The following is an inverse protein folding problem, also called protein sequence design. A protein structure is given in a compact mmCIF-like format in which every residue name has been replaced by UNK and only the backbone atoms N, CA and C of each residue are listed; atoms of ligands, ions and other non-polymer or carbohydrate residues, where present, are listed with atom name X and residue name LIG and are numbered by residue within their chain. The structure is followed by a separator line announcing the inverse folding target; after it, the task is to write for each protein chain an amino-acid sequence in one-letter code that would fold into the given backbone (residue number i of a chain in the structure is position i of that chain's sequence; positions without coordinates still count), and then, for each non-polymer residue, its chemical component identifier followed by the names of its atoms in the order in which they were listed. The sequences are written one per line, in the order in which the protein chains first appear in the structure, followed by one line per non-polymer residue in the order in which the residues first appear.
data_IF_280020343439
#
_entry.id   IF_280020343439
#
_cell.length_a   1.000
_cell.length_b   1.000
_cell.length_c   1.000
_cell.angle_alpha   90.00
_cell.angle_beta   90.00
_cell.angle_gamma   90.00
#
_symmetry.space_group_name_H-M   'P 1'
#
loop_
_entity.id
_entity.type
_entity.pdbx_description
1 polymer ?
#
# COMPACT_ATOMS: atom_id res chain seq x y z
N UNK A 1 7.32 -6.93 -4.88
CA UNK A 1 6.52 -8.35 -3.89
C UNK A 1 5.61 -9.20 -5.29
N UNK A 2 6.24 -11.03 -5.05
CA UNK A 2 5.55 -11.29 -5.88
C UNK A 2 4.03 -11.83 -5.82
N UNK A 3 3.93 -11.76 -4.33
CA UNK A 3 2.11 -11.76 -4.04
C UNK A 3 1.49 -10.69 -4.61
N UNK A 4 2.00 -9.58 -4.78
CA UNK A 4 1.07 -8.32 -5.72
C UNK A 4 0.12 -9.04 -7.04
N UNK A 5 0.86 -10.17 -7.79
CA UNK A 5 0.82 -10.77 -8.76
C UNK A 5 -1.08 -11.66 -8.56
N UNK A 6 -1.20 -11.96 -7.27
CA UNK A 6 -1.98 -12.87 -6.83
C UNK A 6 -3.14 -12.29 -6.55
N UNK A 7 -3.03 -10.54 -6.33
CA UNK A 7 -4.15 -9.72 -5.78
C UNK A 7 -5.19 -9.55 -6.83
N UNK A 8 -6.85 -10.19 -7.11
CA UNK A 8 -7.50 -9.85 -7.51
C UNK A 8 -7.89 -8.63 -8.53
N UNK A 9 -7.63 -8.23 -9.59
CA UNK A 9 -7.85 -6.47 -10.08
C UNK A 9 -8.92 -6.10 -9.85
N UNK A 10 -9.95 -6.51 -9.24
CA UNK A 10 -11.03 -6.07 -8.85
C UNK A 10 -10.99 -5.45 -6.94
N UNK A 11 -9.95 -5.78 -6.73
CA UNK A 11 -9.08 -5.33 -5.36
C UNK A 11 -8.26 -3.99 -5.23
N UNK A 12 -7.57 -3.83 -6.96
CA UNK A 12 -6.55 -3.00 -6.73
C UNK A 12 -6.98 -1.55 -6.19
N UNK A 13 -8.36 -0.97 -7.08
CA UNK A 13 -9.05 0.06 -6.25
C UNK A 13 -8.98 0.57 -5.41
N UNK A 14 -9.95 -0.43 -4.20
CA UNK A 14 -10.19 -0.65 -2.87
C UNK A 14 -8.92 -0.50 -2.37
N UNK A 15 -7.89 -1.14 -2.06
CA UNK A 15 -6.89 -1.73 -1.64
C UNK A 15 -5.74 -0.32 -1.77
N UNK A 16 -5.81 0.16 -2.91
CA UNK A 16 -4.79 1.57 -3.18
C UNK A 16 -5.63 2.47 -2.50
N UNK A 17 -6.92 2.76 -2.58
CA UNK A 17 -7.71 3.91 -2.21
C UNK A 17 -7.54 4.04 -0.35
N UNK A 18 -7.46 2.49 0.38
CA UNK A 18 -7.17 2.36 1.81
C UNK A 18 -5.69 2.38 1.91
N UNK A 19 -4.71 2.02 1.60
CA UNK A 19 -3.36 2.40 1.56
C UNK A 19 -3.26 3.87 1.26
N UNK A 20 -3.44 4.23 0.63
CA UNK A 20 -4.14 6.00 0.36
C UNK A 20 -4.12 7.05 1.73
N UNK A 21 -5.24 6.27 2.46
CA UNK A 21 -6.05 7.16 3.71
C UNK A 21 -5.05 6.51 4.93
N UNK A 22 -4.36 5.29 5.01
CA UNK A 22 -3.13 5.26 6.17
C UNK A 22 -1.86 6.44 6.33
N UNK A 23 -1.85 6.22 4.67
CA UNK A 23 -0.05 7.45 4.80
C UNK A 23 -0.71 8.47 4.69
N UNK A 24 -1.89 9.16 4.42
CA UNK A 24 -2.30 10.89 4.91
C UNK A 24 -2.76 10.54 5.95
N UNK A 25 -3.33 9.83 6.98
CA UNK A 25 -3.79 9.92 8.20
C UNK A 25 -2.57 9.33 9.09
N UNK A 26 -1.34 9.50 8.90
CA UNK A 26 -0.11 9.34 9.52
C UNK A 26 0.23 10.44 10.12
N UNK A 27 0.25 10.20 11.24
CA UNK A 27 1.10 11.59 12.81
C UNK A 27 2.51 11.73 12.39
N UNK A 28 2.71 10.51 11.81
CA UNK A 28 4.98 10.78 11.86
C UNK A 28 5.08 11.42 10.11
N UNK A 29 5.10 12.54 9.88
CA UNK A 29 5.16 13.17 8.96
C UNK A 29 6.57 12.81 8.36
N UNK A 30 7.68 12.30 9.14
CA UNK A 30 9.25 11.57 8.32
C UNK A 30 8.69 10.12 8.32
N UNK A 31 8.26 9.29 8.99
CA UNK A 31 7.58 8.11 8.22
C UNK A 31 8.54 7.57 6.96
N UNK A 32 8.19 8.04 5.69
CA UNK A 32 8.52 7.93 4.55
C UNK A 32 9.24 9.50 3.90
N UNK A 33 10.15 8.53 3.08
CA UNK A 33 11.48 9.42 2.88
C UNK A 33 10.34 10.83 1.64
N UNK A 34 11.13 11.34 1.21
CA UNK A 34 10.93 12.23 0.14
C UNK A 34 11.05 12.18 -0.78
N UNK A 35 11.37 10.21 -1.32
CA UNK A 35 11.48 9.70 -2.62
C UNK A 35 10.54 8.83 -2.33
N UNK A 36 10.35 8.29 -1.13
CA UNK A 36 9.09 7.71 -1.70
C UNK A 36 7.52 8.27 -2.25
N UNK A 37 7.72 9.80 -1.15
CA UNK A 37 6.33 10.63 -1.67
C UNK A 37 6.46 11.04 -2.81
N UNK A 38 7.72 11.40 -3.51
CA UNK A 38 7.74 11.96 -5.20
C UNK A 38 6.86 10.77 -5.92
N UNK A 39 7.40 9.29 -5.53
CA UNK A 39 7.15 8.31 -6.48
C UNK A 39 5.47 8.05 -6.32
N UNK A 40 4.81 8.20 -5.11
CA UNK A 40 3.65 8.26 -4.95
C UNK A 40 2.70 9.19 -5.46
N UNK A 41 3.58 10.54 -5.28
CA UNK A 41 2.70 12.06 -6.72
C UNK A 41 2.66 11.57 -7.90
N UNK A 42 4.37 11.21 -8.22
CA UNK A 42 3.96 10.50 -10.13
C UNK A 42 3.01 9.03 -10.79
N UNK A 43 3.05 8.55 -9.99
CA UNK A 43 2.36 7.07 -9.84
C UNK A 43 0.75 7.96 -9.87
N UNK A 44 0.45 8.78 -8.76
CA UNK A 44 -0.80 9.44 -8.87
C UNK A 44 -1.16 9.97 -10.01
N UNK A 45 -0.63 11.05 -10.61
CA UNK A 45 -0.37 11.75 -11.69
C UNK A 45 -0.84 11.13 -12.91
N UNK A 46 -0.43 9.87 -13.27
CA UNK A 46 -0.90 9.00 -14.49
C UNK A 46 -1.85 7.95 -14.25
N UNK A 47 -2.89 7.87 -13.05
CA UNK A 47 -3.70 7.45 -12.69
C UNK A 47 -3.37 5.84 -12.18
N UNK A 48 -1.92 5.52 -11.59
CA UNK A 48 -1.05 4.35 -11.75
C UNK A 48 -0.96 3.75 -10.51
N UNK A 49 -2.28 4.44 -9.21
CA UNK A 49 -2.15 4.15 -8.09
C UNK A 49 -2.82 2.86 -7.81
N UNK A 50 -3.88 2.41 -8.27
CA UNK A 50 -4.28 1.35 -8.79
C UNK A 50 -3.76 0.12 -9.64
N UNK A 51 -1.96 0.09 -9.74
CA UNK A 51 -1.62 -1.11 -10.32
C UNK A 51 -0.88 -1.99 -9.62
N UNK A 52 -0.28 -2.74 -10.07
CA UNK A 52 0.99 -3.64 -9.28
C UNK A 52 2.02 -2.49 -8.78
N UNK A 53 2.54 -2.08 -9.54
CA UNK A 53 3.81 -0.93 -8.84
C UNK A 53 3.19 -0.03 -8.23
N UNK A 54 1.88 0.50 -8.15
CA UNK A 54 1.63 1.45 -7.69
C UNK A 54 0.76 0.96 -5.97
N UNK A 55 0.33 -0.21 -6.27
CA UNK A 55 -0.04 -0.74 -5.04
C UNK A 55 1.06 -1.21 -4.01
N UNK A 56 1.96 -2.00 -4.59
CA UNK A 56 3.60 -2.17 -3.94
C UNK A 56 4.15 -0.72 -3.39
N UNK A 57 3.97 0.01 -3.90
CA UNK A 57 4.36 1.51 -3.22
C UNK A 57 3.89 2.05 -2.42
N UNK A 58 2.54 1.88 -2.75
CA UNK A 58 1.48 2.37 -1.50
C UNK A 58 1.40 1.23 -0.23
N UNK A 59 1.83 -0.17 -0.31
CA UNK A 59 2.43 -0.93 0.23
C UNK A 59 3.00 -0.95 1.46
N UNK A 60 4.60 -1.02 0.53
CA UNK A 60 5.86 -0.17 1.62
C UNK A 60 5.67 0.94 2.00
N UNK A 61 4.72 1.94 1.91
CA UNK A 61 4.69 3.23 2.27
C UNK A 61 3.89 2.88 3.74
N UNK A 62 3.03 2.24 3.64
CA UNK A 62 1.56 2.43 4.55
C UNK A 62 2.24 1.42 5.86
N UNK A 63 3.04 0.40 5.57
CA UNK A 63 4.17 -0.37 6.34
C UNK A 63 4.93 0.34 7.83
N UNK A 64 5.59 1.28 6.66
CA UNK A 64 5.86 2.47 7.11
C UNK A 64 5.50 3.13 8.46
N UNK A 65 4.67 3.84 8.04
CA UNK A 65 3.29 4.20 8.56
C UNK A 65 2.47 3.86 9.80
N UNK A 66 1.92 2.91 9.78
CA UNK A 66 1.25 2.19 10.47
C UNK A 66 1.16 0.59 10.04
N UNK A 67 1.70 -0.23 10.36
CA UNK A 67 1.99 -1.45 9.98
C UNK A 67 0.22 -2.63 10.62
N UNK A 68 0.35 -1.99 12.06
CA UNK A 68 -1.25 -2.50 12.47
C UNK A 68 -2.25 -2.27 11.42
N UNK A 69 -2.57 -1.22 10.98
CA UNK A 69 -3.53 -1.12 10.13
C UNK A 69 -3.49 -1.40 8.52
N UNK A 70 -2.24 -1.48 8.24
CA UNK A 70 -2.24 -1.91 6.68
C UNK A 70 -2.69 -3.72 6.95
N UNK A 71 -2.06 -3.79 7.73
CA UNK A 71 -1.96 -5.32 8.08
C UNK A 71 -3.49 -5.80 8.50
N UNK A 72 -4.17 -4.89 8.59
CA UNK A 72 -5.84 -5.33 8.78
C UNK A 72 -6.49 -5.10 7.74
N UNK A 73 -6.17 -4.21 7.07
CA UNK A 73 -6.81 -3.98 5.36
C UNK A 73 -6.45 -5.34 4.96
N UNK A 74 -5.67 -5.74 5.09
CA UNK A 74 -5.33 -6.66 3.82
C UNK A 74 -6.06 -7.92 4.44
N UNK A 75 -6.14 -8.43 5.63
CA UNK A 75 -6.79 -8.94 6.20
C UNK A 75 -8.99 -8.91 5.82
N UNK A 76 -8.93 -7.39 6.04
CA UNK A 76 -10.24 -7.27 5.87
C UNK A 76 -10.78 -7.64 4.63
N UNK A 77 -9.48 -7.42 3.71
CA UNK A 77 -9.93 -7.62 1.85
C UNK A 77 -9.83 -8.93 1.41
N UNK A 78 -9.51 -9.96 2.54
CA UNK A 78 -8.89 -11.01 1.93
C UNK A 78 -7.80 -11.49 1.52
N UNK A 79 -7.16 -10.64 1.29
CA UNK A 79 -5.39 -10.84 0.99
C UNK A 79 -4.50 -11.44 1.79
N UNK A 80 -5.33 -12.37 2.25
CA UNK A 80 -3.99 -13.45 3.37
C UNK A 80 -2.76 -13.12 3.01
N UNK A 81 -2.32 -13.78 2.07
CA UNK A 81 -1.06 -14.31 1.19
C UNK A 81 0.04 -12.57 1.27
N UNK A 82 -0.58 -11.85 1.02
CA UNK A 82 0.12 -10.45 1.44
C UNK A 82 -0.23 -10.30 2.61
N UNK A 83 -0.42 -10.18 3.56
CA UNK A 83 -0.30 -10.49 5.04
C UNK A 83 0.29 -10.94 5.33
N UNK A 84 0.79 -12.43 5.16
CA UNK A 84 2.24 -13.40 5.50
C UNK A 84 3.27 -12.44 5.02
N UNK A 85 3.35 -12.18 4.01
CA UNK A 85 4.12 -11.73 3.56
C UNK A 85 5.07 -10.41 3.98
N UNK A 86 3.82 -9.15 4.29
CA UNK A 86 4.32 -8.25 4.98
C UNK A 86 4.62 -7.95 6.44
N UNK A 87 4.09 -9.47 7.13
CA UNK A 87 4.75 -9.88 8.29
C UNK A 87 6.19 -10.31 8.26
N UNK A 88 6.71 -10.77 7.12
CA UNK A 88 8.24 -11.38 7.11
C UNK A 88 9.01 -10.35 7.09
N UNK A 89 8.43 -8.98 6.35
CA UNK A 89 9.77 -8.08 5.83
C UNK A 89 10.55 -7.31 7.62
#
# INVERSE_FOLDING_TARGET
MKEIENVPASLYKPLSDKLVSVILDSEESNAISAETTKKIIYLWRQDQLASPTGIETLLNASIKVNPTNTTKILDDLGLQELTIAVKNL
#
